data_IF_225576470456
#
_entry.id   IF_225576470456
#
_cell.length_a   1.000
_cell.length_b   1.000
_cell.length_c   1.000
_cell.angle_alpha   90.00
_cell.angle_beta   90.00
_cell.angle_gamma   90.00
#
_symmetry.space_group_name_H-M   'P 1'
#
loop_
_entity.id
_entity.type
_entity.pdbx_description
1 polymer ?
#
# COMPACT_ATOMS: atom_id res chain seq x y z
N UNK A 1 9.65 26.53 -49.66
CA UNK A 1 9.90 26.17 -48.02
C UNK A 1 8.65 26.30 -47.33
N UNK A 2 7.87 25.32 -46.44
CA UNK A 2 7.32 25.98 -45.25
C UNK A 2 7.44 24.85 -44.26
N UNK A 3 8.19 25.17 -43.56
CA UNK A 3 8.80 23.96 -42.38
C UNK A 3 8.04 23.72 -41.70
N UNK A 4 7.55 22.19 -41.30
CA UNK A 4 6.32 21.76 -40.42
C UNK A 4 7.00 22.20 -38.33
N UNK A 5 6.17 22.87 -38.04
CA UNK A 5 6.66 23.14 -36.66
C UNK A 5 5.24 22.20 -35.78
N UNK A 6 5.82 21.09 -35.93
CA UNK A 6 4.48 19.63 -34.92
C UNK A 6 5.68 19.46 -34.31
N UNK A 7 5.47 18.94 -32.69
CA UNK A 7 6.59 18.03 -32.21
C UNK A 7 7.29 18.08 -31.45
N UNK A 8 7.81 19.57 -30.83
CA UNK A 8 8.65 19.61 -29.18
C UNK A 8 7.98 20.10 -28.00
N UNK A 9 6.77 20.02 -27.90
CA UNK A 9 6.40 20.34 -26.55
C UNK A 9 6.01 19.10 -25.58
N UNK A 10 6.05 18.18 -26.40
CA UNK A 10 5.49 16.93 -25.35
C UNK A 10 6.52 16.02 -24.69
N UNK A 11 8.01 16.57 -25.47
CA UNK A 11 9.16 15.78 -24.75
C UNK A 11 9.72 16.73 -23.76
N UNK A 12 9.39 17.54 -23.62
CA UNK A 12 10.07 18.68 -22.49
C UNK A 12 9.47 18.17 -20.84
N UNK A 13 8.21 18.19 -20.65
CA UNK A 13 7.58 17.70 -19.52
C UNK A 13 7.67 16.13 -18.68
N UNK A 14 7.92 14.96 -20.18
CA UNK A 14 8.23 13.66 -19.28
C UNK A 14 9.89 13.59 -19.02
N UNK A 15 10.57 14.49 -19.55
CA UNK A 15 12.14 14.52 -19.19
C UNK A 15 12.32 15.44 -17.98
N UNK A 16 11.51 16.24 -18.00
CA UNK A 16 11.33 17.15 -16.34
C UNK A 16 10.84 15.93 -15.44
N UNK A 17 9.47 15.23 -15.86
CA UNK A 17 9.32 14.74 -14.50
C UNK A 17 10.02 13.29 -14.05
N UNK A 18 10.44 12.88 -15.05
CA UNK A 18 11.32 11.76 -15.00
C UNK A 18 12.56 12.24 -13.95
N UNK A 19 13.34 13.66 -14.29
CA UNK A 19 14.23 14.22 -13.48
C UNK A 19 14.19 14.25 -12.13
N UNK A 20 12.55 14.73 -11.31
CA UNK A 20 11.99 15.19 -10.48
C UNK A 20 12.11 13.61 -9.19
N UNK A 21 11.61 12.85 -10.33
CA UNK A 21 11.20 11.10 -9.11
C UNK A 21 13.04 10.93 -8.92
N UNK A 22 13.64 10.59 -9.76
CA UNK A 22 15.20 10.47 -9.98
C UNK A 22 16.04 11.53 -8.46
N UNK A 23 15.59 12.60 -8.56
CA UNK A 23 15.91 13.17 -7.16
C UNK A 23 15.33 12.65 -5.54
N UNK A 24 14.33 12.64 -6.09
CA UNK A 24 13.45 11.79 -4.82
C UNK A 24 14.17 10.37 -4.04
N UNK A 25 14.35 9.82 -5.35
CA UNK A 25 15.16 8.26 -5.46
C UNK A 25 16.57 8.64 -4.69
N UNK A 26 17.29 9.56 -5.00
CA UNK A 26 18.52 9.99 -4.44
C UNK A 26 18.36 10.58 -2.71
N UNK A 27 17.54 10.97 -2.15
CA UNK A 27 17.26 11.54 -1.14
C UNK A 27 16.85 10.56 -0.11
N UNK A 28 15.75 9.77 -0.34
CA UNK A 28 15.32 8.49 0.18
C UNK A 28 16.89 7.32 0.14
N UNK A 29 17.59 6.88 -0.99
CA UNK A 29 18.93 6.45 -0.73
C UNK A 29 20.06 7.11 0.61
N UNK A 30 20.09 8.45 0.48
CA UNK A 30 20.76 9.09 1.65
C UNK A 30 20.63 8.97 2.91
N UNK A 31 18.99 9.10 3.01
CA UNK A 31 18.53 9.15 4.67
C UNK A 31 18.34 7.83 5.18
N UNK A 32 19.29 7.74 5.49
CA UNK A 32 19.40 6.19 6.88
C UNK A 32 18.14 5.76 7.71
N UNK A 33 17.68 6.83 7.89
CA UNK A 33 15.91 6.83 8.48
C UNK A 33 14.84 5.52 7.31
N UNK A 34 14.84 6.13 6.43
CA UNK A 34 13.91 5.02 5.50
C UNK A 34 14.46 3.26 5.13
N UNK A 35 15.90 2.82 5.88
CA UNK A 35 16.57 2.50 5.72
C UNK A 35 15.94 1.15 7.24
N UNK A 36 16.15 2.06 7.77
CA UNK A 36 15.75 1.72 9.52
C UNK A 36 14.09 1.55 9.75
N UNK A 37 13.21 2.11 8.27
CA UNK A 37 11.76 2.22 8.70
C UNK A 37 11.27 0.52 7.81
N UNK A 38 12.93 0.32 6.64
CA UNK A 38 12.30 -0.38 5.81
C UNK A 38 12.32 -1.96 6.47
N UNK A 39 13.38 -1.93 7.46
CA UNK A 39 13.50 -2.80 8.25
C UNK A 39 13.07 -3.79 9.34
N UNK A 40 12.19 -2.98 9.47
CA UNK A 40 10.81 -3.20 11.00
C UNK A 40 9.49 -3.25 10.14
N UNK A 41 9.22 -4.27 11.12
CA UNK A 41 7.98 -4.59 10.96
C UNK A 41 6.62 -4.29 10.70
N UNK A 42 5.94 -3.23 10.12
CA UNK A 42 4.46 -2.60 9.75
C UNK A 42 4.17 -3.02 11.23
N UNK A 43 3.89 -3.77 11.37
CA UNK A 43 2.64 -4.30 13.15
C UNK A 43 3.37 -4.00 14.03
N UNK A 44 4.81 -3.57 14.08
CA UNK A 44 5.76 -3.16 15.43
C UNK A 44 5.54 -1.52 15.36
N UNK A 45 5.49 -0.57 14.69
CA UNK A 45 5.20 0.67 13.80
C UNK A 45 4.16 1.06 13.62
N UNK A 46 3.45 0.21 14.15
CA UNK A 46 1.41 0.11 13.31
C UNK A 46 0.59 1.09 14.63
N UNK A 47 -0.07 2.38 14.11
CA UNK A 47 -0.26 3.83 14.80
C UNK A 47 -1.43 3.02 15.78
N UNK A 48 -1.86 3.70 17.03
CA UNK A 48 -2.73 3.53 17.87
C UNK A 48 -4.19 4.08 17.05
N UNK A 49 -4.02 5.28 16.57
CA UNK A 49 -4.77 5.80 16.23
C UNK A 49 -4.77 5.71 14.60
N UNK A 50 -5.81 6.13 13.74
CA UNK A 50 -5.38 5.73 12.29
C UNK A 50 -5.71 7.42 11.84
N UNK A 51 -5.12 8.05 11.34
CA UNK A 51 -5.30 9.58 10.37
C UNK A 51 -6.51 8.99 8.98
N UNK A 52 -7.48 10.16 8.74
CA UNK A 52 -8.16 9.78 7.64
C UNK A 52 -7.37 9.66 5.86
N UNK A 53 -7.54 9.13 5.30
CA UNK A 53 -6.72 8.80 4.01
C UNK A 53 -7.61 10.21 3.26
N UNK A 54 -6.38 10.65 2.29
CA UNK A 54 -6.68 11.99 1.95
C UNK A 54 -5.41 11.48 0.48
N UNK A 55 -6.09 11.78 -1.16
CA UNK A 55 -5.69 11.35 -2.36
C UNK A 55 -4.72 12.79 -2.55
N UNK A 56 -3.23 12.51 -2.84
CA UNK A 56 -2.60 13.62 -3.36
C UNK A 56 -1.87 12.84 -4.80
N UNK A 57 -2.24 11.95 -5.03
CA UNK A 57 -1.21 11.18 -5.91
C UNK A 57 -1.31 11.78 -7.33
N UNK A 58 -2.19 12.53 -8.06
CA UNK A 58 -2.11 13.42 -8.96
C UNK A 58 -0.75 14.36 -8.67
N UNK A 59 -1.12 15.04 -7.64
CA UNK A 59 -0.46 16.11 -7.49
C UNK A 59 0.83 16.10 -6.87
N UNK A 60 1.36 14.71 -6.35
CA UNK A 60 2.68 13.88 -6.02
C UNK A 60 3.15 13.30 -7.69
N UNK A 61 2.41 13.02 -8.69
CA UNK A 61 3.28 12.98 -9.29
C UNK A 61 3.53 14.26 -10.34
N UNK A 62 2.87 15.21 -10.38
CA UNK A 62 3.39 16.26 -10.69
C UNK A 62 4.55 17.03 -9.92
N UNK A 63 4.58 16.80 -8.89
CA UNK A 63 5.33 17.47 -7.46
C UNK A 63 6.02 16.51 -6.70
N UNK A 64 6.79 15.22 -7.34
CA UNK A 64 7.47 14.34 -6.21
C UNK A 64 8.05 15.33 -5.08
N UNK A 65 8.95 16.01 -5.27
CA UNK A 65 10.43 16.75 -4.32
C UNK A 65 9.05 17.24 -3.02
N UNK A 66 7.76 18.45 -3.82
CA UNK A 66 7.34 18.77 -2.97
C UNK A 66 6.24 18.20 -1.78
N UNK A 67 6.30 16.86 -3.00
CA UNK A 67 5.82 15.35 -2.05
C UNK A 67 6.38 15.15 -0.60
N UNK A 68 7.62 14.66 -0.81
CA UNK A 68 8.62 14.08 -0.34
C UNK A 68 9.34 15.55 0.53
N UNK A 69 8.96 16.30 0.61
CA UNK A 69 9.40 17.04 1.69
C UNK A 69 8.04 17.14 2.91
N UNK A 70 7.19 17.12 2.09
CA UNK A 70 5.90 17.19 3.12
C UNK A 70 5.91 15.72 3.62
N UNK A 71 5.68 14.67 3.10
CA UNK A 71 6.13 13.71 3.91
C UNK A 71 7.10 13.79 5.21
N UNK A 72 8.11 14.15 4.60
CA UNK A 72 9.71 14.45 5.62
C UNK A 72 9.07 14.97 6.68
N UNK A 73 8.14 16.11 6.44
CA UNK A 73 7.73 17.62 7.42
C UNK A 73 6.35 16.43 8.40
N UNK A 74 6.22 15.48 7.75
CA UNK A 74 5.24 14.46 8.95
C UNK A 74 3.62 14.12 8.36
N UNK A 75 3.83 14.73 7.26
CA UNK A 75 2.21 14.29 6.31
C UNK A 75 1.94 12.93 6.17
N UNK A 76 1.64 11.72 6.64
CA UNK A 76 1.30 10.65 6.23
C UNK A 76 0.30 10.25 4.89
N UNK A 77 -0.38 11.33 4.20
CA UNK A 77 -0.89 10.91 3.30
C UNK A 77 -0.20 11.31 2.16
N UNK A 78 1.13 12.76 1.87
CA UNK A 78 1.43 12.89 1.19
C UNK A 78 2.74 11.52 0.85
N UNK A 79 3.29 11.54 2.53
CA UNK A 79 3.99 9.62 2.11
C UNK A 79 3.39 8.56 1.40
N UNK A 80 2.23 8.72 1.44
CA UNK A 80 1.32 7.56 0.78
C UNK A 80 1.00 7.78 -0.67
N UNK A 81 0.24 8.78 -0.60
CA UNK A 81 0.69 9.37 -2.27
C UNK A 81 1.85 9.11 -3.40
N UNK A 82 3.03 9.89 -2.65
CA UNK A 82 4.07 9.71 -3.56
C UNK A 82 4.41 8.20 -3.48
N UNK A 83 4.41 7.17 -2.39
CA UNK A 83 4.51 6.08 -2.71
C UNK A 83 4.06 5.24 -3.68
N UNK A 84 2.62 5.89 -3.74
CA UNK A 84 1.54 5.24 -4.80
C UNK A 84 1.85 5.29 -6.18
N UNK A 85 2.15 6.89 -6.42
CA UNK A 85 3.16 7.10 -7.79
C UNK A 85 4.35 6.78 -8.37
N UNK A 86 5.42 6.21 -6.73
CA UNK A 86 6.76 5.84 -7.16
C UNK A 86 6.68 3.84 -7.81
N UNK A 87 5.36 3.44 -7.45
CA UNK A 87 5.28 2.04 -7.68
C UNK A 87 5.62 1.44 -8.83
N UNK A 88 6.04 0.73 -9.46
CA UNK A 88 6.66 0.21 -10.79
C UNK A 88 7.36 1.31 -11.37
N UNK A 89 7.84 2.79 -11.30
CA UNK A 89 8.93 3.56 -11.60
C UNK A 89 10.22 3.87 -11.53
N UNK A 90 10.32 3.12 -10.58
CA UNK A 90 11.56 3.80 -9.39
C UNK A 90 12.77 2.44 -10.08
N UNK A 91 12.44 1.70 -10.92
CA UNK A 91 13.50 0.32 -10.91
C UNK A 91 13.64 -0.76 -9.71
N UNK A 92 13.18 -0.66 -8.60
CA UNK A 92 13.11 -1.24 -7.26
C UNK A 92 11.33 -0.61 -6.32
N UNK A 93 11.24 -1.93 -6.00
CA UNK A 93 9.92 -1.02 -4.86
C UNK A 93 10.42 -0.45 -3.68
N UNK A 94 12.14 -0.73 -3.22
CA UNK A 94 12.44 -0.36 -2.12
C UNK A 94 11.71 1.50 -1.56
N UNK A 95 11.88 1.88 -2.47
CA UNK A 95 11.07 3.63 -2.50
C UNK A 95 9.80 3.62 -1.97
N UNK A 96 9.15 2.81 -2.54
CA UNK A 96 7.44 2.51 -2.35
C UNK A 96 6.90 1.97 -1.02
N UNK A 97 8.03 0.80 -0.57
CA UNK A 97 7.88 0.56 0.88
C UNK A 97 9.17 0.97 1.77
N UNK A 98 9.57 1.90 1.13
CA UNK A 98 9.88 2.95 2.66
C UNK A 98 8.86 4.17 2.95
N UNK A 99 8.05 4.45 1.66
CA UNK A 99 7.52 5.84 2.11
C UNK A 99 6.27 5.02 2.68
N UNK A 100 5.75 3.83 2.36
CA UNK A 100 4.44 3.48 3.03
C UNK A 100 4.89 3.76 4.13
N UNK A 101 5.92 2.97 4.70
CA UNK A 101 6.67 2.32 5.61
C UNK A 101 6.74 3.63 6.71
N UNK A 102 7.42 4.55 6.46
CA UNK A 102 6.86 6.31 6.93
C UNK A 102 5.39 6.32 7.09
N UNK A 103 4.55 6.45 6.11
CA UNK A 103 3.39 6.79 6.43
C UNK A 103 2.80 6.21 7.26
N UNK A 104 2.48 4.65 7.24
CA UNK A 104 3.03 3.58 8.55
C UNK A 104 2.68 4.48 9.74
N UNK A 105 3.63 4.50 10.49
CA UNK A 105 4.47 5.13 11.16
C UNK A 105 3.56 6.61 11.70
N UNK A 106 3.84 7.04 10.64
CA UNK A 106 2.74 9.05 10.92
C UNK A 106 1.20 8.59 11.05
N UNK A 107 1.16 7.58 10.97
CA UNK A 107 -0.55 7.24 11.23
C UNK A 107 -1.40 6.57 10.20
N UNK A 108 -1.04 6.65 9.05
CA UNK A 108 -2.01 6.26 8.11
C UNK A 108 -2.14 4.70 7.66
N UNK A 109 -3.04 3.85 8.21
CA UNK A 109 -3.69 2.34 8.37
C UNK A 109 -3.50 1.96 6.83
N UNK A 110 -4.21 2.81 5.61
CA UNK A 110 -4.00 2.01 4.38
C UNK A 110 -2.38 1.71 4.13
N UNK A 111 -1.61 2.66 4.61
CA UNK A 111 -0.34 2.33 4.34
C UNK A 111 0.67 1.40 4.96
N UNK A 112 0.09 0.92 6.13
CA UNK A 112 0.53 -0.28 6.62
C UNK A 112 0.16 -1.31 6.01
N UNK A 113 -1.27 -1.86 5.62
CA UNK A 113 -1.55 -2.54 4.91
C UNK A 113 -0.93 -2.80 3.62
N UNK A 114 -0.64 -0.87 2.64
CA UNK A 114 0.03 -1.64 1.11
C UNK A 114 1.59 -1.96 1.66
N UNK A 115 2.47 -1.29 2.83
CA UNK A 115 3.61 -1.98 3.31
C UNK A 115 3.49 -3.98 3.57
N UNK A 116 2.54 -4.24 4.78
CA UNK A 116 2.60 -5.68 4.14
C UNK A 116 2.40 -6.46 3.35
N UNK A 117 0.92 -5.75 2.08
CA UNK A 117 1.28 -6.56 0.97
C UNK A 117 2.65 -6.66 0.22
N UNK A 118 3.68 -5.81 0.21
CA UNK A 118 4.86 -5.58 -0.48
C UNK A 118 5.93 -7.06 0.55
N UNK A 119 5.65 -6.79 1.57
CA UNK A 119 6.49 -7.95 2.13
C UNK A 119 6.19 -9.54 1.60
N UNK A 120 4.50 -9.67 0.92
CA UNK A 120 4.11 -11.27 0.69
C UNK A 120 4.82 -11.36 0.02
N UNK A 121 5.81 -10.85 -1.07
CA UNK A 121 7.00 -11.49 -2.43
C UNK A 121 7.81 -11.73 -1.41
N UNK A 122 8.13 -11.52 -0.30
CA UNK A 122 9.57 -12.27 -0.28
C UNK A 122 9.25 -13.47 0.65
N UNK A 123 9.86 -14.60 -0.08
CA UNK A 123 9.78 -15.98 0.54
C UNK A 123 9.94 -15.92 2.19
N UNK A 124 9.37 -16.18 3.16
CA UNK A 124 10.11 -16.57 4.48
C UNK A 124 8.57 -16.24 5.40
N UNK A 125 8.65 -17.18 6.25
CA UNK A 125 8.20 -17.22 7.42
C UNK A 125 7.63 -15.70 7.88
N UNK A 126 8.65 -14.93 9.10
CA UNK A 126 8.84 -13.96 9.45
C UNK A 126 8.53 -12.96 8.60
N UNK A 127 8.58 -12.64 7.42
CA UNK A 127 7.84 -11.98 6.39
C UNK A 127 6.10 -12.14 6.17
N UNK A 128 6.10 -13.29 6.23
CA UNK A 128 4.72 -13.53 6.33
C UNK A 128 3.87 -13.73 7.25
N UNK A 129 4.28 -13.44 8.35
CA UNK A 129 4.02 -13.27 10.03
C UNK A 129 3.82 -12.02 10.33
N UNK A 130 4.45 -11.19 9.95
CA UNK A 130 4.56 -9.69 9.87
C UNK A 130 3.36 -9.06 9.25
N UNK A 131 3.47 -9.88 7.84
CA UNK A 131 2.34 -8.95 7.15
C UNK A 131 0.88 -9.54 7.31
N UNK A 132 0.48 -10.91 7.86
CA UNK A 132 -0.34 -11.16 8.30
C UNK A 132 -0.99 -10.55 9.33
N UNK A 133 0.01 -10.38 10.31
CA UNK A 133 -0.14 -9.71 11.56
C UNK A 133 -0.95 -8.30 11.59
N UNK A 134 -0.04 -7.49 10.30
CA UNK A 134 -0.94 -6.20 9.96
C UNK A 134 -1.94 -6.34 9.22
N UNK A 135 -1.96 -6.96 8.79
CA UNK A 135 -3.99 -7.08 8.15
C UNK A 135 -4.58 -7.16 9.44
N UNK A 136 -4.15 -7.87 10.15
CA UNK A 136 -5.32 -8.03 11.39
C UNK A 136 -5.48 -6.76 11.70
N UNK A 137 -4.11 -6.07 12.37
CA UNK A 137 -4.06 -4.47 12.82
C UNK A 137 -4.90 -4.03 12.04
N UNK A 138 -4.38 -3.45 10.67
CA UNK A 138 -4.92 -2.69 9.82
C UNK A 138 -6.66 -3.23 9.84
N UNK A 139 -7.22 -4.65 9.63
CA UNK A 139 -8.81 -4.68 10.08
C UNK A 139 -9.53 -4.39 11.30
N UNK A 140 -8.39 -4.85 12.17
CA UNK A 140 -9.15 -3.96 13.57
C UNK A 140 -9.75 -2.52 13.45
N UNK A 141 -8.84 -1.71 12.81
CA UNK A 141 -8.51 -0.36 12.42
C UNK A 141 -9.74 0.09 11.15
N UNK A 142 -10.51 -1.14 10.68
CA UNK A 142 -11.75 -0.94 10.08
C UNK A 142 -10.86 -0.54 8.46
N UNK A 143 -9.33 -1.04 7.84
CA UNK A 143 -9.12 -1.02 6.92
C UNK A 143 -9.92 -1.85 5.69
N UNK A 144 -10.42 -1.42 4.56
CA UNK A 144 -11.01 -2.31 3.99
C UNK A 144 -10.10 -3.61 3.25
N UNK A 145 -9.39 -2.95 2.60
CA UNK A 145 -8.09 -3.59 1.88
C UNK A 145 -7.48 -4.64 3.40
N UNK A 146 -7.31 -4.30 4.32
CA UNK A 146 -6.76 -4.93 5.62
C UNK A 146 -7.52 -6.08 5.75
N UNK A 147 -8.65 -6.10 5.88
CA UNK A 147 -9.82 -6.95 6.33
C UNK A 147 -9.62 -7.70 5.10
N UNK A 148 -10.15 -7.34 3.79
CA UNK A 148 -9.77 -8.23 2.53
C UNK A 148 -8.48 -9.42 2.47
N UNK A 149 -7.44 -8.65 3.12
CA UNK A 149 -6.47 -9.29 2.89
C UNK A 149 -6.07 -10.57 3.81
N UNK A 150 -6.78 -9.91 5.81
CA UNK A 150 -6.78 -10.65 6.67
C UNK A 150 -8.05 -12.14 6.23
N UNK A 151 -9.07 -11.63 5.77
CA UNK A 151 -9.93 -12.44 5.16
C UNK A 151 -9.05 -14.16 4.69
N UNK A 152 -8.56 -13.34 3.42
CA UNK A 152 -8.08 -14.04 2.31
C UNK A 152 -6.47 -14.89 3.39
N UNK A 153 -6.01 -14.43 4.12
CA UNK A 153 -5.26 -14.99 5.14
C UNK A 153 -5.76 -15.98 5.74
N UNK A 154 -6.96 -16.00 6.91
CA UNK A 154 -7.57 -16.80 7.30
C UNK A 154 -8.50 -17.93 6.78
N UNK A 155 -8.57 -17.95 5.35
CA UNK A 155 -9.50 -18.75 4.77
C UNK A 155 -7.95 -19.51 3.98
N UNK A 156 -6.71 -19.44 3.70
CA UNK A 156 -6.29 -20.19 3.11
C UNK A 156 -5.05 -20.37 4.33
N UNK A 157 -5.04 -20.13 5.49
CA UNK A 157 -4.77 -20.84 6.38
C UNK A 157 -2.95 -20.34 6.50
N UNK A 158 -2.58 -19.74 5.96
CA UNK A 158 -1.30 -18.99 5.55
C UNK A 158 -0.88 -17.82 6.74
N UNK A 159 0.06 -18.20 7.49
CA UNK A 159 0.80 -17.37 8.75
C UNK A 159 -0.55 -17.28 10.20
N UNK A 160 -1.07 -17.72 9.54
CA UNK A 160 -2.56 -17.94 10.77
C UNK A 160 -3.42 -19.04 10.63
N UNK A 161 -4.06 -19.82 11.67
CA UNK A 161 -4.79 -20.72 11.75
C UNK A 161 -6.12 -20.77 10.86
N UNK A 162 -6.60 -21.58 9.69
CA UNK A 162 -7.82 -21.31 9.29
C UNK A 162 -8.40 -21.21 9.59
N UNK A 163 -9.68 -19.92 9.41
CA UNK A 163 -10.98 -19.91 10.17
C UNK A 163 -12.15 -19.32 8.66
N UNK A 164 -13.04 -20.23 8.66
CA UNK A 164 -13.83 -19.65 7.32
C UNK A 164 -14.99 -18.57 7.93
N UNK A 165 -15.03 -18.89 8.84
CA UNK A 165 -16.48 -17.77 9.41
C UNK A 165 -15.51 -16.79 10.23
N UNK A 166 -14.51 -16.71 10.73
CA UNK A 166 -13.91 -15.31 10.92
C UNK A 166 -13.87 -14.61 9.70
N UNK A 167 -13.12 -15.14 8.64
CA UNK A 167 -12.87 -14.51 7.28
C UNK A 167 -14.11 -14.14 6.69
N UNK A 168 -15.25 -14.91 6.62
CA UNK A 168 -16.52 -14.40 5.91
C UNK A 168 -16.64 -12.73 6.95
N UNK A 169 -16.47 -12.61 8.50
CA UNK A 169 -16.96 -11.78 9.28
C UNK A 169 -16.29 -10.81 8.95
N UNK A 170 -14.78 -10.60 8.67
CA UNK A 170 -13.97 -9.69 8.22
C UNK A 170 -14.05 -9.24 6.91
N UNK A 171 -14.35 -10.26 5.68
CA UNK A 171 -14.46 -9.96 4.47
C UNK A 171 -15.69 -9.29 4.48
N UNK A 172 -16.68 -9.27 5.69
CA UNK A 172 -17.99 -7.92 4.92
C UNK A 172 -17.69 -6.72 5.30
N UNK A 173 -16.65 -6.48 6.24
CA UNK A 173 -16.08 -5.19 6.65
C UNK A 173 -14.98 -4.46 5.27
N UNK A 174 -14.70 -5.44 4.29
CA UNK A 174 -13.89 -5.28 3.16
C UNK A 174 -14.66 -4.66 2.23
N UNK A 175 -16.42 -4.20 2.41
CA UNK A 175 -16.93 -3.64 1.86
C UNK A 175 -17.26 -2.16 2.20
N UNK A 176 -17.10 -1.88 3.23
CA UNK A 176 -17.52 -0.47 4.15
C UNK A 176 -17.41 0.58 2.86
N UNK A 177 -16.69 1.05 2.24
CA UNK A 177 -16.80 1.82 1.43
C UNK A 177 -17.32 1.49 0.34
N UNK A 178 -18.62 0.72 0.15
CA UNK A 178 -19.60 0.49 -1.09
C UNK A 178 -19.15 -0.58 -1.75
N UNK A 179 -19.84 -1.39 -2.40
CA UNK A 179 -19.76 -2.23 -3.23
C UNK A 179 -18.48 -2.25 -4.51
N UNK A 180 -18.48 -0.96 -5.00
CA UNK A 180 -17.50 -0.80 -6.29
C UNK A 180 -15.90 -0.35 -5.95
N UNK A 181 -15.86 -0.24 -4.77
CA UNK A 181 -14.46 -0.61 -4.40
C UNK A 181 -13.85 -1.57 -4.51
N UNK A 182 -12.92 -1.40 -5.32
CA UNK A 182 -11.76 -2.76 -5.35
C UNK A 182 -11.26 -4.08 -3.79
N UNK A 183 -11.63 -3.53 -2.82
CA UNK A 183 -11.90 -3.82 -2.05
C UNK A 183 -12.47 -5.24 -1.89
N UNK A 184 -14.02 -4.45 -1.79
CA UNK A 184 -15.00 -4.74 -1.60
C UNK A 184 -15.27 -6.60 -2.55
N UNK A 185 -15.09 -5.77 -3.79
CA UNK A 185 -15.15 -6.98 -5.02
C UNK A 185 -14.17 -8.21 -5.10
N UNK A 186 -13.01 -8.34 -4.47
CA UNK A 186 -12.13 -9.13 -4.17
C UNK A 186 -12.73 -9.73 -2.42
N UNK A 187 -13.39 -8.93 -1.79
CA UNK A 187 -13.75 -9.52 -0.44
C UNK A 187 -15.14 -10.58 -1.24
N UNK A 188 -15.81 -10.30 -1.82
CA UNK A 188 -16.94 -10.71 -2.17
C UNK A 188 -16.23 -12.18 -2.99
N UNK A 189 -15.57 -11.81 -3.82
CA UNK A 189 -14.85 -13.26 -4.82
C UNK A 189 -14.36 -14.44 -3.69
N UNK A 190 -13.99 -13.20 -2.90
CA UNK A 190 -13.04 -14.70 -1.64
C UNK A 190 -13.95 -15.21 -1.03
N UNK A 191 -15.23 -14.12 -0.50
CA UNK A 191 -16.26 -15.43 0.38
C UNK A 191 -17.22 -16.17 -0.38
N UNK A 192 -17.41 -15.78 -1.73
CA UNK A 192 -17.79 -16.88 -2.82
C UNK A 192 -16.99 -18.25 -2.58
N UNK A 193 -15.83 -18.00 -3.02
CA UNK A 193 -15.09 -19.19 -2.69
C UNK A 193 -15.10 -20.41 -1.45
N UNK A 194 -15.10 -19.32 -0.06
CA UNK A 194 -15.42 -20.25 0.69
C UNK A 194 -16.74 -20.94 1.04
N UNK A 195 -17.77 -19.98 0.50
CA UNK A 195 -18.78 -20.80 0.32
C UNK A 195 -19.07 -22.00 -0.17
N UNK A 196 -18.43 -22.14 -1.30
CA UNK A 196 -18.36 -22.66 -2.24
C UNK A 196 -17.50 -24.35 -2.04
N UNK A 197 -16.51 -23.87 -1.01
CA UNK A 197 -15.71 -24.84 -0.03
C UNK A 197 -16.99 -25.45 1.10
N UNK A 198 -17.47 -24.86 1.75
CA UNK A 198 -18.49 -25.34 2.58
C UNK A 198 -19.20 -26.05 2.42
N UNK A 199 -19.75 -25.50 0.81
CA UNK A 199 -21.08 -26.71 0.73
C UNK A 199 -20.75 -27.75 -0.06
N UNK A 200 -19.47 -27.66 -0.62
CA UNK A 200 -18.99 -29.27 -0.71
C UNK A 200 -18.79 -30.19 0.21
N UNK A 201 -18.71 -29.59 1.78
CA UNK A 201 -18.36 -30.39 2.76
C UNK A 201 -19.67 -30.94 3.76
N UNK A 202 -20.98 -30.55 3.88
CA UNK A 202 -22.31 -31.01 3.99
C UNK A 202 -22.55 -32.11 3.14
#
# INVERSE_FOLDING_TARGET
MKYVFLLIFFSISVFAEKLNLDEVIREIDSDKSYQDLVSQCPSELFPKLGIPYKDHIDYCAANPMSCLKRCNDGDANYCSSLANYAQGKTGSEYHSEALFSKSCKLGLVNACTNRASGLIKYNGESSLNCAVKTFELSCSQGDAWGCTMYGAYLAQGKGVKRDFDKALDVLEIGCKNGIQDPACQNAKNISSQIKAVLSKHK
#
